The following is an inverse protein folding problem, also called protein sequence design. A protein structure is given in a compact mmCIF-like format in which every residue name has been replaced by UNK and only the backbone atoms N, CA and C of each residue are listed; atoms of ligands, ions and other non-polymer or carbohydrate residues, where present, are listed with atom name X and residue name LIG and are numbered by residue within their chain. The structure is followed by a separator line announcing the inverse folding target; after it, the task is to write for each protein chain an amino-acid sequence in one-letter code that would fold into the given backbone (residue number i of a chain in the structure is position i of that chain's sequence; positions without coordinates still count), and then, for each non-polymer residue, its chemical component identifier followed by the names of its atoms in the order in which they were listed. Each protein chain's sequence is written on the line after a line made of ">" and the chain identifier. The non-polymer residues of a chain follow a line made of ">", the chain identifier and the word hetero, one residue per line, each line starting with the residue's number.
data_IF_752436312717
#
_entry.id   IF_752436312717
#
_cell.length_a   1.000
_cell.length_b   1.000
_cell.length_c   1.000
_cell.angle_alpha   90.00
_cell.angle_beta   90.00
_cell.angle_gamma   90.00
#
_symmetry.space_group_name_H-M   'P 1'
#
loop_
_entity.id
_entity.type
_entity.pdbx_description
1 polymer ?
#
# COMPACT_ATOMS: atom_id res chain seq x y z
N UNK A 1 -0.82 19.87 -0.15
CA UNK A 1 -0.95 18.75 -1.81
C UNK A 1 -2.46 17.84 -1.41
N UNK A 2 -3.07 18.14 -2.23
CA UNK A 2 -4.70 17.42 -2.01
C UNK A 2 -4.28 16.24 -2.80
N UNK A 3 -3.60 16.00 -3.75
CA UNK A 3 -3.75 14.41 -4.26
C UNK A 3 -2.43 13.97 -4.31
N UNK A 4 -1.76 13.96 -3.34
CA UNK A 4 -0.33 13.18 -3.07
C UNK A 4 -1.34 11.74 -2.42
N UNK A 5 -0.38 11.06 -3.30
CA UNK A 5 -0.45 9.06 -2.46
C UNK A 5 0.35 9.29 -1.41
N UNK A 6 -0.07 9.23 0.02
CA UNK A 6 0.26 8.84 1.00
C UNK A 6 0.50 7.55 1.35
N UNK A 7 1.52 6.72 1.29
CA UNK A 7 1.62 5.25 2.05
C UNK A 7 2.76 5.01 3.29
N UNK A 8 2.11 4.57 4.44
CA UNK A 8 2.64 4.52 5.52
C UNK A 8 2.97 2.78 5.39
N UNK A 9 3.85 2.60 6.08
CA UNK A 9 4.46 1.32 6.46
C UNK A 9 4.52 1.32 7.86
N UNK A 10 3.93 0.20 8.01
CA UNK A 10 2.87 -0.65 9.49
C UNK A 10 3.60 -1.98 9.75
N UNK A 11 4.46 -2.04 11.21
CA UNK A 11 4.53 -3.28 11.46
C UNK A 11 3.26 -3.67 12.34
N UNK A 12 3.09 -5.35 12.29
CA UNK A 12 1.81 -6.21 13.51
C UNK A 12 2.96 -7.30 14.20
N UNK A 13 2.32 -7.91 15.02
CA UNK A 13 2.80 -8.82 16.19
C UNK A 13 4.26 -8.14 16.92
N UNK A 14 4.12 -6.96 16.82
CA UNK A 14 5.73 -6.89 17.65
C UNK A 14 5.04 -7.23 19.29
N UNK A 15 6.36 -7.35 19.84
CA UNK A 15 6.59 -7.77 21.12
C UNK A 15 5.93 -7.20 22.12
N UNK A 16 4.63 -7.92 22.54
CA UNK A 16 3.93 -6.83 23.69
C UNK A 16 2.12 -6.49 23.08
N UNK A 17 2.48 -6.53 21.70
CA UNK A 17 1.38 -5.91 21.10
C UNK A 17 0.35 -6.78 21.71
N UNK A 18 -0.99 -6.03 22.34
CA UNK A 18 -2.39 -6.68 23.09
C UNK A 18 -3.12 -6.95 21.62
N UNK A 19 -4.54 -7.15 22.06
CA UNK A 19 -5.52 -7.38 21.23
C UNK A 19 -6.46 -5.83 20.83
N UNK A 20 -5.76 -4.87 22.32
CA UNK A 20 -7.06 -3.82 22.50
C UNK A 20 -5.88 -2.50 21.46
N UNK A 21 -4.29 -2.95 21.81
CA UNK A 21 -3.87 -1.98 20.96
C UNK A 21 -3.40 -2.33 19.74
N UNK A 22 -3.62 -3.19 18.58
CA UNK A 22 -3.66 -3.82 17.66
C UNK A 22 -5.51 -2.94 16.82
N UNK A 23 -6.13 -3.39 18.25
CA UNK A 23 -7.48 -1.90 17.71
C UNK A 23 -7.98 -0.78 17.73
N UNK A 24 -6.70 -0.60 18.51
CA UNK A 24 -6.15 1.30 18.31
C UNK A 24 -5.61 1.57 17.29
N UNK A 25 -4.60 0.77 16.91
CA UNK A 25 -3.84 1.15 15.83
C UNK A 25 -4.71 0.91 14.35
N UNK A 26 -5.60 -0.43 14.42
CA UNK A 26 -6.40 -0.11 13.63
C UNK A 26 -7.30 0.82 13.21
N UNK A 27 -8.07 1.31 14.64
CA UNK A 27 -9.23 2.47 14.18
C UNK A 27 -8.32 3.96 14.04
N UNK A 28 -6.92 4.19 14.28
CA UNK A 28 -5.98 5.06 13.99
C UNK A 28 -5.77 5.52 12.47
N UNK A 29 -5.45 3.99 11.98
CA UNK A 29 -5.34 3.92 10.54
C UNK A 29 -6.06 4.42 9.91
N UNK A 30 -7.63 3.29 10.03
CA UNK A 30 -9.03 3.42 9.52
C UNK A 30 -8.95 5.01 9.28
N UNK A 31 -8.99 5.93 10.21
CA UNK A 31 -9.19 7.28 10.08
C UNK A 31 -8.73 8.49 9.31
N UNK A 32 -7.04 7.87 9.13
CA UNK A 32 -6.12 8.43 8.68
C UNK A 32 -6.69 8.69 7.27
N UNK A 33 -6.41 9.94 6.34
CA UNK A 33 -6.66 10.26 4.89
C UNK A 33 -5.90 9.79 3.99
N UNK A 34 -5.24 8.31 4.01
CA UNK A 34 -3.66 8.32 3.26
C UNK A 34 -4.08 6.85 2.45
N UNK A 35 -3.44 6.52 1.32
CA UNK A 35 -3.95 6.01 0.30
C UNK A 35 -3.96 4.83 0.42
N UNK A 36 -2.56 3.95 0.89
CA UNK A 36 -2.32 2.85 1.13
C UNK A 36 -1.37 2.49 2.50
N UNK A 37 -1.49 1.25 2.73
CA UNK A 37 -0.01 0.53 4.28
C UNK A 37 0.28 -0.17 3.09
N UNK A 38 1.60 -0.77 3.35
CA UNK A 38 2.40 -1.76 3.53
C UNK A 38 2.57 -2.18 4.91
N UNK A 39 2.20 -3.27 5.17
CA UNK A 39 2.15 -4.45 6.67
C UNK A 39 3.05 -5.13 6.30
N UNK A 40 3.71 -5.07 7.27
CA UNK A 40 5.35 -5.95 7.69
C UNK A 40 4.10 -6.83 8.93
N UNK A 41 4.88 -8.03 8.70
CA UNK A 41 4.78 -9.19 9.97
C UNK A 41 5.92 -8.80 10.82
N UNK A 42 5.93 -8.40 11.88
CA UNK A 42 7.02 -8.50 12.82
C UNK A 42 7.94 -10.18 13.02
N UNK A 43 9.44 -9.88 12.29
CA UNK A 43 10.40 -10.91 12.06
C UNK A 43 11.77 -10.67 13.37
N UNK A 44 11.55 -11.22 14.02
CA UNK A 44 13.08 -11.29 15.32
C UNK A 44 14.25 -11.05 15.13
N UNK A 45 15.07 -10.20 15.21
CA UNK A 45 16.49 -9.86 14.31
C UNK A 45 17.43 -9.77 15.71
N UNK A 46 18.52 -11.05 15.96
CA UNK A 46 19.43 -10.97 16.71
C UNK A 46 20.03 -9.36 17.43
N UNK A 47 20.38 -9.44 18.11
CA UNK A 47 20.94 -7.63 18.67
C UNK A 47 20.49 -6.64 18.85
N UNK A 48 18.69 -6.88 18.80
CA UNK A 48 17.91 -6.07 18.55
C UNK A 48 17.28 -5.75 20.23
N UNK A 49 16.36 -4.75 20.74
CA UNK A 49 15.71 -4.71 21.95
C UNK A 49 14.67 -5.53 22.16
N UNK A 50 13.85 -5.70 20.57
CA UNK A 50 12.69 -6.15 20.55
C UNK A 50 13.14 -8.31 20.26
N UNK A 51 14.47 -8.37 20.50
CA UNK A 51 14.61 -9.86 20.32
C UNK A 51 14.34 -10.28 21.76
N UNK A 52 14.83 -9.19 22.72
CA UNK A 52 14.76 -9.32 24.83
C UNK A 52 13.61 -9.43 25.35
N UNK A 53 12.65 -8.65 24.29
CA UNK A 53 11.37 -8.26 24.79
C UNK A 53 10.51 -9.56 24.93
N UNK A 54 9.57 -9.88 26.64
CA UNK A 54 8.76 -10.65 26.44
C UNK A 54 7.57 -10.71 26.22
N UNK A 55 6.47 -11.39 26.08
CA UNK A 55 5.43 -11.58 25.55
C UNK A 55 5.11 -11.71 23.79
N UNK A 56 5.78 -12.41 23.41
CA UNK A 56 6.03 -12.48 21.89
C UNK A 56 4.48 -12.98 21.31
N UNK A 57 3.80 -12.22 20.29
CA UNK A 57 3.31 -12.43 19.60
C UNK A 57 2.93 -13.88 19.01
N UNK A 58 1.65 -14.85 19.31
CA UNK A 58 2.28 -15.91 18.37
C UNK A 58 2.01 -15.85 16.96
N UNK A 59 2.42 -16.50 15.90
CA UNK A 59 2.78 -15.82 14.55
C UNK A 59 1.43 -16.47 13.70
N UNK A 60 0.24 -17.41 14.46
CA UNK A 60 -0.87 -17.16 13.62
C UNK A 60 -1.58 -15.94 13.81
N UNK A 61 -1.44 -15.38 15.16
CA UNK A 61 -2.09 -14.14 15.19
C UNK A 61 -1.03 -13.09 14.55
N UNK A 62 -0.05 -12.68 14.57
CA UNK A 62 0.71 -11.65 13.32
C UNK A 62 0.45 -11.86 12.00
N UNK A 63 0.29 -12.92 11.58
CA UNK A 63 -0.47 -13.72 10.30
C UNK A 63 -2.07 -12.97 10.07
N UNK A 64 -2.86 -13.12 10.98
CA UNK A 64 -4.00 -12.57 10.91
C UNK A 64 -3.83 -10.78 10.71
N UNK A 65 -3.71 -10.42 12.02
CA UNK A 65 -3.51 -9.18 11.96
C UNK A 65 -2.91 -8.43 10.92
N UNK A 66 -1.59 -9.12 9.90
CA UNK A 66 -1.26 -8.43 8.91
C UNK A 66 -2.71 -8.40 7.99
N UNK A 67 -3.05 -9.79 7.47
CA UNK A 67 -4.23 -10.00 6.57
C UNK A 67 -5.34 -8.97 6.77
N UNK A 68 -5.99 -8.61 7.94
CA UNK A 68 -6.82 -7.54 8.42
C UNK A 68 -6.69 -6.03 7.89
N UNK A 69 -5.10 -5.42 7.95
CA UNK A 69 -4.78 -4.00 7.70
C UNK A 69 -4.50 -4.17 6.29
N UNK A 70 -3.38 -5.34 5.90
CA UNK A 70 -3.95 -5.37 4.21
C UNK A 70 -4.77 -5.19 3.33
N UNK A 71 -6.14 -5.60 3.94
CA UNK A 71 -7.77 -5.33 3.86
C UNK A 71 -7.78 -4.12 3.58
N UNK A 72 -7.33 -3.64 4.87
CA UNK A 72 -7.69 -1.55 4.96
C UNK A 72 -6.62 -1.25 4.23
N UNK A 73 -5.56 -1.54 3.57
CA UNK A 73 -4.87 -0.74 2.63
C UNK A 73 -5.67 -0.99 1.17
N UNK A 74 -6.15 -2.02 0.58
CA UNK A 74 -6.99 -2.34 -0.26
C UNK A 74 -7.87 -1.14 -0.33
N UNK A 75 -8.69 -1.21 0.63
CA UNK A 75 -9.96 -0.71 0.50
C UNK A 75 -9.29 0.96 0.37
N UNK A 76 -8.40 1.23 1.41
CA UNK A 76 -8.03 3.17 0.83
C UNK A 76 -7.42 3.38 -0.10
N UNK A 77 -6.51 2.50 -1.18
CA UNK A 77 -6.36 2.17 -2.46
C UNK A 77 -7.13 2.46 -3.02
N UNK A 78 -8.43 1.95 -3.10
CA UNK A 78 -9.29 2.03 -3.95
C UNK A 78 -10.09 3.40 -3.93
N UNK A 79 -10.19 3.75 -2.88
CA UNK A 79 -11.24 4.88 -2.73
C UNK A 79 -10.25 6.01 -3.08
N UNK A 80 -8.69 5.89 -2.81
CA UNK A 80 -7.69 7.12 -3.35
C UNK A 80 -8.12 7.12 -4.85
N UNK A 81 -8.18 5.91 -6.03
CA UNK A 81 -8.02 5.59 -7.20
C UNK A 81 -9.80 6.42 -7.93
N UNK A 82 -10.70 5.78 -6.86
CA UNK A 82 -11.86 6.25 -7.61
C UNK A 82 -12.02 7.66 -7.45
N UNK A 83 -11.31 8.63 -6.21
CA UNK A 83 -11.55 10.02 -6.04
C UNK A 83 -10.99 10.77 -7.67
N UNK A 84 -10.06 10.04 -8.20
CA UNK A 84 -9.28 10.78 -9.56
C UNK A 84 -10.04 9.96 -10.41
N UNK A 85 -10.63 8.98 -10.89
CA UNK A 85 -11.47 8.28 -12.26
C UNK A 85 -11.94 9.80 -12.73
N UNK A 86 -11.78 9.27 -14.01
CA UNK A 86 -11.87 9.87 -15.09
C UNK A 86 -11.21 11.09 -15.78
N UNK A 87 -10.57 11.60 -14.12
CA UNK A 87 -9.86 12.81 -14.95
C UNK A 87 -8.24 12.31 -15.69
N UNK A 88 -7.58 13.06 -16.44
CA UNK A 88 -6.82 13.44 -17.37
C UNK A 88 -5.57 13.86 -16.32
N UNK A 89 -4.37 12.75 -16.10
CA UNK A 89 -3.50 12.74 -15.41
C UNK A 89 -1.99 12.89 -16.50
N UNK A 90 -0.97 13.21 -16.23
CA UNK A 90 0.56 12.61 -16.74
C UNK A 90 0.90 11.42 -16.41
N UNK A 91 0.82 10.50 -17.07
CA UNK A 91 1.30 9.14 -16.83
C UNK A 91 2.53 8.42 -17.20
N UNK A 92 3.74 8.25 -16.85
CA UNK A 92 4.83 7.70 -17.13
C UNK A 92 4.98 6.28 -17.63
N UNK A 93 4.34 5.52 -19.16
CA UNK A 93 4.11 4.09 -19.06
C UNK A 93 6.04 3.86 -19.27
N UNK A 94 5.70 2.45 -18.42
CA UNK A 94 6.62 1.46 -18.33
C UNK A 94 7.22 0.30 -19.75
N UNK A 95 8.32 -0.11 -19.56
CA UNK A 95 8.43 -1.32 -20.57
C UNK A 95 7.96 -2.63 -19.90
N UNK A 96 6.45 -2.91 -20.04
CA UNK A 96 5.94 -3.88 -20.02
C UNK A 96 4.82 -4.75 -21.06
N UNK A 97 5.10 -5.07 -21.72
CA UNK A 97 4.51 -6.21 -22.67
C UNK A 97 3.75 -7.73 -21.54
N UNK A 98 2.47 -7.27 -21.32
CA UNK A 98 1.86 -8.65 -20.55
C UNK A 98 0.24 -8.59 -20.94
N UNK A 99 0.88 -10.04 -22.00
CA UNK A 99 -0.17 -10.20 -22.69
C UNK A 99 -1.06 -8.77 -23.51
N UNK A 100 -0.13 -8.20 -24.23
CA UNK A 100 -0.91 -6.88 -25.56
C UNK A 100 -1.48 -5.81 -24.62
N UNK A 101 -1.05 -5.66 -22.93
CA UNK A 101 -1.10 -4.04 -22.55
C UNK A 101 0.16 -3.74 -21.81
N UNK A 102 0.20 -2.73 -21.74
CA UNK A 102 1.13 -1.66 -20.90
C UNK A 102 0.71 -0.73 -19.44
N UNK A 103 1.62 -1.10 -18.47
CA UNK A 103 1.48 -0.41 -17.00
C UNK A 103 2.26 0.93 -16.92
N UNK A 104 1.34 1.83 -16.31
CA UNK A 104 2.12 3.23 -16.29
C UNK A 104 1.54 3.64 -14.85
N UNK A 105 2.39 4.76 -14.30
CA UNK A 105 2.15 5.36 -12.98
C UNK A 105 1.80 6.79 -13.28
N UNK A 106 1.04 6.99 -13.00
CA UNK A 106 0.38 8.72 -12.52
C UNK A 106 1.34 9.44 -11.59
N UNK A 107 1.30 10.96 -12.05
CA UNK A 107 2.20 11.86 -10.97
C UNK A 107 1.76 11.79 -9.68
N UNK A 108 0.67 10.89 -9.08
CA UNK A 108 0.00 10.49 -7.82
C UNK A 108 0.29 8.83 -7.58
N UNK A 109 1.15 8.37 -8.56
CA UNK A 109 0.91 6.49 -8.12
C UNK A 109 0.30 5.56 -8.37
N UNK A 110 -0.93 6.36 -9.09
CA UNK A 110 -2.12 5.52 -9.53
C UNK A 110 -1.51 4.84 -10.78
N UNK A 111 -1.72 3.71 -11.09
CA UNK A 111 -1.72 2.66 -11.98
C UNK A 111 -2.42 2.94 -12.95
N UNK A 112 -1.90 2.52 -14.21
CA UNK A 112 -2.92 3.44 -15.17
C UNK A 112 -2.42 1.74 -16.18
N UNK A 113 -3.36 1.27 -17.09
CA UNK A 113 -3.46 -0.24 -18.06
C UNK A 113 -4.22 0.36 -18.93
N UNK A 114 -3.10 0.36 -20.19
CA UNK A 114 -3.68 0.36 -21.94
C UNK A 114 -3.23 -0.29 -22.54
N UNK A 115 -3.98 -0.52 -23.76
CA UNK A 115 -3.13 -1.23 -25.26
C UNK A 115 -1.77 -1.03 -25.33
N UNK A 116 -1.06 -2.05 -25.30
CA UNK A 116 0.55 -1.76 -25.45
C UNK A 116 1.05 -1.16 -26.88
N UNK A 117 1.50 0.28 -26.56
CA UNK A 117 2.03 0.96 -27.89
C UNK A 117 3.75 1.12 -27.15
N UNK A 118 4.16 0.97 -28.69
CA UNK A 118 5.63 1.14 -28.67
C UNK A 118 5.84 2.39 -28.49
N UNK A 119 5.28 3.69 -29.31
CA UNK A 119 5.98 4.68 -28.77
C UNK A 119 5.43 5.55 -27.73
N UNK A 120 4.96 4.84 -26.81
CA UNK A 120 4.59 5.42 -25.07
C UNK A 120 5.17 4.81 -24.30
N UNK A 121 6.49 3.60 -24.49
CA UNK A 121 7.73 3.68 -23.86
C UNK A 121 8.28 4.37 -23.37
N UNK A 122 8.58 4.83 -21.95
CA UNK A 122 9.14 5.51 -21.27
C UNK A 122 9.08 6.98 -21.53
N UNK A 123 7.83 7.26 -21.77
CA UNK A 123 7.28 8.61 -22.34
C UNK A 123 6.27 9.10 -21.40
N UNK A 124 5.75 10.20 -21.06
CA UNK A 124 4.85 10.56 -20.06
C UNK A 124 3.86 11.19 -21.06
N UNK A 125 2.82 10.44 -20.97
CA UNK A 125 1.43 10.79 -21.60
C UNK A 125 0.21 11.52 -21.09
N UNK A 126 -0.39 12.09 -21.41
CA UNK A 126 -2.06 12.60 -21.08
C UNK A 126 -2.51 11.48 -20.88
N UNK A 127 -3.20 10.90 -20.14
CA UNK A 127 -4.25 9.47 -19.55
C UNK A 127 -5.43 9.59 -19.10
N UNK A 128 -6.80 9.17 -18.92
CA UNK A 128 -7.34 9.25 -17.99
C UNK A 128 -7.02 8.15 -17.40
N UNK A 129 -7.49 8.22 -15.37
CA UNK A 129 -7.09 7.64 -14.53
C UNK A 129 -8.94 6.67 -14.79
#
# INVERSE_FOLDING_TARGET
>A
MPHGCIGVDVIVGFPGETDEEFQVTYDFLHQLDISYLHVFTYSERENTLAATMKNTVPMSVRKERNAILRNLSEKKMNYFTEQHHGQTRPVLFEHADKNGYMEGYSDNYIRVTIPYTEHYINSIILSKI
#
